data_IF_732690489390
#
_entry.id   IF_732690489390
#
_cell.length_a   1.000
_cell.length_b   1.000
_cell.length_c   1.000
_cell.angle_alpha   90.00
_cell.angle_beta   90.00
_cell.angle_gamma   90.00
#
_symmetry.space_group_name_H-M   'P 1'
#
loop_
_entity.id
_entity.type
_entity.pdbx_description
1 polymer ?
#
# COMPACT_ATOMS: atom_id res chain seq x y z
N UNK A 1 -1.50 29.25 -12.29
CA UNK A 1 -1.43 27.56 -11.85
C UNK A 1 -1.46 28.03 -9.97
N UNK A 2 -2.11 28.59 -9.56
CA UNK A 2 -2.70 29.08 -8.16
C UNK A 2 -3.71 28.85 -7.64
N UNK A 3 -4.96 28.99 -8.52
CA UNK A 3 -6.05 29.15 -8.67
C UNK A 3 -6.71 27.68 -8.53
N UNK A 4 -6.53 26.79 -9.32
CA UNK A 4 -6.95 25.47 -9.22
C UNK A 4 -6.58 24.44 -8.26
N UNK A 5 -5.96 24.83 -7.41
CA UNK A 5 -5.18 24.34 -6.29
C UNK A 5 -6.39 23.64 -5.36
N UNK A 6 -7.02 25.28 -5.15
CA UNK A 6 -8.32 25.06 -3.89
C UNK A 6 -9.70 24.92 -4.52
N UNK A 7 -9.97 24.99 -5.80
CA UNK A 7 -11.22 24.61 -6.46
C UNK A 7 -11.70 23.74 -6.11
N UNK A 8 -12.90 22.99 -6.50
CA UNK A 8 -13.88 21.92 -6.46
C UNK A 8 -13.24 20.50 -6.85
N UNK A 9 -13.45 19.12 -6.38
CA UNK A 9 -12.50 18.36 -7.69
C UNK A 9 -13.83 18.12 -7.89
N UNK A 10 -13.27 18.22 -9.68
CA UNK A 10 -13.85 17.86 -10.77
C UNK A 10 -14.18 16.16 -10.71
N UNK A 11 -15.59 16.28 -11.87
CA UNK A 11 -16.48 14.61 -11.87
C UNK A 11 -14.76 13.73 -12.75
N UNK A 12 -13.70 14.50 -13.39
CA UNK A 12 -12.98 13.58 -13.98
C UNK A 12 -12.42 13.07 -12.21
N UNK A 13 -11.72 13.68 -11.90
CA UNK A 13 -10.96 13.76 -10.38
C UNK A 13 -11.21 12.73 -9.51
N UNK A 14 -13.04 12.93 -9.49
CA UNK A 14 -13.26 12.25 -8.53
C UNK A 14 -13.75 10.88 -9.13
N UNK A 15 -13.70 10.83 -10.48
CA UNK A 15 -13.92 9.48 -11.42
C UNK A 15 -12.68 8.71 -11.03
N UNK A 16 -11.40 9.27 -11.09
CA UNK A 16 -10.42 8.69 -11.15
C UNK A 16 -10.17 8.32 -9.63
N UNK A 17 -10.17 9.18 -8.74
CA UNK A 17 -10.40 8.89 -7.26
C UNK A 17 -10.88 7.58 -6.66
N UNK A 18 -12.40 7.45 -7.30
CA UNK A 18 -13.32 6.01 -7.28
C UNK A 18 -12.34 4.95 -7.60
N UNK A 19 -11.52 5.30 -9.15
CA UNK A 19 -10.88 3.99 -10.08
C UNK A 19 -10.10 3.80 -9.22
N UNK A 20 -9.11 4.40 -8.63
CA UNK A 20 -8.07 3.78 -7.80
C UNK A 20 -8.46 3.36 -6.68
N UNK A 21 -10.00 3.86 -5.90
CA UNK A 21 -10.13 3.15 -4.27
C UNK A 21 -10.48 1.64 -5.17
N UNK A 22 -11.16 1.34 -6.27
CA UNK A 22 -11.65 -0.01 -6.70
C UNK A 22 -10.64 -0.78 -7.03
N UNK A 23 -9.89 -0.33 -7.68
CA UNK A 23 -8.67 -0.72 -8.50
C UNK A 23 -7.75 -1.74 -6.81
N UNK A 24 -7.35 -0.46 -6.14
CA UNK A 24 -6.75 -1.32 -5.39
C UNK A 24 -7.14 -1.79 -4.06
N UNK A 25 -8.58 -1.70 -3.43
CA UNK A 25 -9.51 -2.18 -2.96
C UNK A 25 -9.20 -3.90 -3.51
N UNK A 26 -9.70 -4.28 -4.92
CA UNK A 26 -9.66 -5.70 -5.35
C UNK A 26 -8.28 -6.32 -5.27
N UNK A 27 -7.59 -5.13 -5.62
CA UNK A 27 -6.15 -6.09 -5.67
C UNK A 27 -5.75 -6.52 -4.22
N UNK A 28 -6.44 -5.95 -3.10
CA UNK A 28 -6.16 -7.05 -2.00
C UNK A 28 -6.73 -8.17 -2.12
N UNK A 29 -7.64 -8.60 -2.48
CA UNK A 29 -8.79 -9.91 -2.79
C UNK A 29 -7.90 -10.91 -3.70
N UNK A 30 -7.34 -9.77 -4.71
CA UNK A 30 -6.61 -10.06 -6.14
C UNK A 30 -5.58 -10.82 -5.32
N UNK A 31 -4.49 -10.21 -4.37
CA UNK A 31 -3.59 -10.85 -3.95
C UNK A 31 -3.51 -12.19 -2.98
N UNK A 32 -4.69 -12.23 -2.61
CA UNK A 32 -5.47 -13.07 -1.38
C UNK A 32 -5.52 -14.66 -2.08
N UNK A 33 -6.42 -14.45 -3.55
CA UNK A 33 -7.02 -15.25 -4.23
C UNK A 33 -5.62 -16.11 -5.21
N UNK A 34 -4.50 -14.96 -5.42
CA UNK A 34 -3.11 -15.43 -5.94
C UNK A 34 -2.06 -16.60 -5.27
N UNK A 35 -2.26 -16.10 -3.96
CA UNK A 35 -1.55 -17.01 -3.14
C UNK A 35 -2.19 -17.90 -2.11
N UNK A 36 -2.97 -18.07 -2.28
CA UNK A 36 -3.79 -19.15 -2.03
C UNK A 36 -3.56 -20.69 -2.87
N UNK A 37 -2.90 -20.39 -4.61
CA UNK A 37 -2.84 -21.23 -5.13
C UNK A 37 -1.30 -21.44 -5.40
N UNK A 38 -0.74 -19.68 -5.00
CA UNK A 38 0.81 -20.14 -6.18
C UNK A 38 1.35 -19.53 -5.09
N UNK A 39 2.60 -19.97 -4.35
CA UNK A 39 3.68 -19.37 -3.29
C UNK A 39 3.93 -17.76 -2.98
N UNK A 40 3.55 -17.22 -2.42
CA UNK A 40 3.54 -15.65 -2.42
C UNK A 40 4.60 -14.99 -2.72
N UNK A 41 5.82 -15.11 -2.55
CA UNK A 41 7.38 -14.40 -3.53
C UNK A 41 7.01 -14.34 -4.80
N UNK A 42 6.78 -15.88 -5.39
CA UNK A 42 6.41 -16.21 -6.88
C UNK A 42 5.19 -15.10 -7.31
N UNK A 43 4.34 -14.93 -6.64
CA UNK A 43 3.18 -14.29 -7.15
C UNK A 43 3.88 -12.50 -7.04
N UNK A 44 4.56 -12.02 -5.95
CA UNK A 44 5.04 -11.03 -6.04
C UNK A 44 6.09 -10.84 -6.89
N UNK A 45 6.73 -11.81 -7.43
CA UNK A 45 7.76 -11.93 -8.87
C UNK A 45 7.11 -11.95 -9.81
N UNK A 46 6.28 -12.21 -10.42
CA UNK A 46 5.41 -12.53 -11.62
C UNK A 46 4.39 -10.84 -11.31
N UNK A 47 4.41 -10.39 -10.34
CA UNK A 47 3.55 -9.40 -10.33
C UNK A 47 4.49 -7.90 -11.01
N UNK A 48 5.66 -8.19 -10.15
CA UNK A 48 6.39 -7.10 -10.66
C UNK A 48 7.36 -6.86 -12.05
N UNK A 49 7.57 -8.47 -12.61
CA UNK A 49 7.79 -9.06 -13.92
C UNK A 49 7.35 -8.06 -15.14
N UNK A 50 5.75 -8.40 -14.73
CA UNK A 50 4.99 -7.86 -15.55
C UNK A 50 5.17 -6.04 -15.76
N UNK A 51 5.11 -5.18 -13.92
CA UNK A 51 5.01 -3.78 -14.26
C UNK A 51 6.67 -3.50 -14.75
N UNK A 52 7.66 -4.16 -14.07
CA UNK A 52 8.75 -3.59 -14.75
C UNK A 52 8.36 -3.86 -17.23
N UNK A 53 8.56 -4.81 -17.02
CA UNK A 53 8.24 -5.18 -18.37
C UNK A 53 7.47 -3.47 -19.06
N UNK A 54 6.59 -3.00 -18.52
CA UNK A 54 6.27 -1.83 -18.85
C UNK A 54 6.53 -0.82 -18.62
N UNK A 55 7.04 -0.38 -17.33
CA UNK A 55 7.60 0.39 -16.34
C UNK A 55 9.09 0.67 -17.49
N UNK A 56 9.74 -0.27 -17.69
CA UNK A 56 11.67 -0.26 -17.98
C UNK A 56 11.70 1.07 -19.08
N UNK A 57 11.14 1.46 -19.65
CA UNK A 57 11.19 2.31 -20.58
C UNK A 57 11.27 3.93 -19.81
N UNK A 58 10.45 3.61 -18.99
CA UNK A 58 10.60 5.23 -17.54
C UNK A 58 11.69 5.44 -16.50
N UNK A 59 12.84 4.30 -16.71
CA UNK A 59 14.11 3.75 -15.88
C UNK A 59 15.02 4.19 -16.41
N UNK A 60 15.19 6.01 -17.09
CA UNK A 60 16.38 6.33 -17.39
C UNK A 60 17.28 6.91 -16.94
N UNK A 61 18.41 7.49 -16.90
CA UNK A 61 19.56 8.29 -16.55
C UNK A 61 19.00 9.72 -16.41
N UNK A 62 19.65 10.84 -15.80
CA UNK A 62 20.31 10.21 -14.57
C UNK A 62 19.69 9.91 -13.30
N UNK A 63 20.38 9.25 -11.98
CA UNK A 63 20.03 8.98 -10.90
C UNK A 63 20.36 9.49 -9.78
N UNK A 64 19.97 10.48 -9.63
CA UNK A 64 20.25 11.59 -7.98
C UNK A 64 19.77 10.80 -7.07
N UNK A 65 21.36 10.89 -5.87
CA UNK A 65 21.04 10.37 -4.56
C UNK A 65 21.00 8.80 -4.66
N UNK A 66 21.79 8.30 -5.59
CA UNK A 66 21.42 6.90 -6.13
C UNK A 66 21.45 5.50 -4.46
N UNK A 67 21.96 6.08 -3.69
CA UNK A 67 22.22 5.29 -2.81
C UNK A 67 20.87 5.54 -1.71
N UNK A 68 19.99 6.72 -1.73
CA UNK A 68 18.70 6.72 -1.82
C UNK A 68 17.45 5.67 -2.74
N UNK A 69 17.71 6.25 -3.72
CA UNK A 69 17.11 5.27 -4.87
C UNK A 69 17.15 3.84 -4.66
N UNK A 70 18.43 3.44 -4.33
CA UNK A 70 18.47 1.76 -3.65
C UNK A 70 18.02 1.55 -2.69
N UNK A 71 17.91 2.35 -1.36
CA UNK A 71 17.17 1.88 -0.18
C UNK A 71 15.60 1.99 -0.33
N UNK A 72 15.11 2.94 -1.25
CA UNK A 72 13.48 2.70 -1.84
C UNK A 72 13.11 2.03 -2.84
N UNK A 73 14.02 1.49 -3.29
CA UNK A 73 14.04 0.12 -4.62
C UNK A 73 13.90 -1.01 -3.38
N UNK A 74 14.96 -1.39 -2.86
CA UNK A 74 14.63 -2.39 -1.86
C UNK A 74 14.18 -2.80 -0.74
N UNK A 75 13.75 -1.33 -0.01
CA UNK A 75 12.55 -1.68 1.13
C UNK A 75 11.25 -1.59 0.60
N UNK A 76 11.04 -0.37 -0.43
CA UNK A 76 9.85 -0.84 -0.73
C UNK A 76 9.27 -1.74 -2.11
N UNK A 77 10.09 -2.73 -2.81
CA UNK A 77 9.94 -3.21 -3.51
C UNK A 77 9.97 -4.52 -2.87
N UNK A 78 11.22 -5.31 -2.94
CA UNK A 78 11.45 -6.65 -2.32
C UNK A 78 10.80 -6.81 -0.92
N UNK A 79 11.16 -5.82 -0.17
CA UNK A 79 10.99 -5.88 0.92
C UNK A 79 9.16 -5.84 1.31
N UNK A 80 8.76 -4.77 1.30
CA UNK A 80 7.40 -4.78 1.51
C UNK A 80 6.69 -4.99 1.01
N UNK A 81 6.52 -5.54 -0.23
CA UNK A 81 5.57 -6.36 -1.23
C UNK A 81 6.29 -7.66 -1.28
N UNK A 82 7.19 -8.39 -0.62
CA UNK A 82 7.21 -10.27 -0.38
C UNK A 82 6.46 -9.95 1.62
N UNK A 83 6.49 -9.06 2.29
CA UNK A 83 5.87 -9.15 3.82
C UNK A 83 4.24 -9.18 2.91
N UNK A 84 3.73 -7.84 2.43
CA UNK A 84 2.61 -7.80 1.87
C UNK A 84 1.74 -9.56 1.34
N UNK A 85 2.68 -10.35 0.21
CA UNK A 85 2.21 -11.33 -0.31
C UNK A 85 2.24 -12.34 0.83
N UNK A 86 3.19 -12.81 1.43
CA UNK A 86 3.49 -13.54 2.72
C UNK A 86 2.38 -13.13 3.66
N UNK A 87 1.55 -11.85 3.99
CA UNK A 87 0.61 -11.53 4.93
C UNK A 87 -0.24 -12.04 3.99
N UNK A 88 -0.79 -11.58 2.91
CA UNK A 88 -2.30 -12.75 2.57
C UNK A 88 -2.32 -14.11 2.29
N UNK A 89 -0.78 -14.55 2.00
CA UNK A 89 -0.51 -15.95 2.30
C UNK A 89 -1.07 -16.81 3.66
N UNK A 90 -0.56 -16.38 4.75
CA UNK A 90 -1.02 -16.56 6.37
C UNK A 90 -2.25 -16.47 6.64
N UNK A 91 -2.59 -15.18 5.93
CA UNK A 91 -4.42 -14.94 6.68
C UNK A 91 -5.04 -16.07 6.10
N UNK A 92 -6.53 -16.18 7.08
CA UNK A 92 -7.44 -16.22 6.47
C UNK A 92 -8.52 -15.77 5.69
N UNK A 93 -8.63 -14.72 6.49
CA UNK A 93 -9.36 -13.46 5.98
C UNK A 93 -8.56 -12.21 5.63
N UNK A 94 -9.22 -12.08 4.26
CA UNK A 94 -8.51 -10.51 4.16
C UNK A 94 -8.32 -9.63 5.05
N UNK A 95 -9.99 -8.98 5.26
CA UNK A 95 -10.05 -7.60 6.21
C UNK A 95 -9.45 -7.37 7.16
N UNK A 96 -8.76 -8.29 8.21
CA UNK A 96 -8.01 -7.72 9.07
C UNK A 96 -6.40 -7.50 8.67
N UNK A 97 -5.89 -8.43 7.39
CA UNK A 97 -4.69 -7.94 6.93
C UNK A 97 -4.86 -6.66 6.15
N UNK A 98 -5.96 -6.46 5.25
CA UNK A 98 -5.97 -5.06 4.59
C UNK A 98 -6.05 -4.15 5.57
N UNK A 99 -6.67 -3.90 6.74
CA UNK A 99 -6.62 -3.05 8.28
C UNK A 99 -5.69 -2.90 8.21
N UNK A 100 -4.63 -3.73 9.48
CA UNK A 100 -3.18 -4.00 9.22
C UNK A 100 -2.46 -3.01 8.47
N UNK A 101 -2.71 -3.07 7.16
CA UNK A 101 -1.82 -2.42 5.93
C UNK A 101 -1.88 -0.80 6.13
N UNK A 102 -3.21 -0.83 6.21
CA UNK A 102 -3.17 1.00 6.76
C UNK A 102 -2.23 1.59 7.72
N UNK A 103 -1.63 0.90 8.80
CA UNK A 103 -1.31 1.27 9.82
C UNK A 103 0.26 1.98 8.64
N UNK A 104 0.59 2.00 7.07
CA UNK A 104 1.69 3.00 7.15
C UNK A 104 1.40 4.18 6.72
N UNK A 105 0.48 4.70 7.33
CA UNK A 105 0.08 6.50 7.27
C UNK A 105 0.27 6.37 8.83
N UNK A 106 0.21 6.24 9.51
CA UNK A 106 0.66 6.58 10.71
C UNK A 106 1.81 6.54 11.14
N UNK A 107 2.13 5.03 10.67
CA UNK A 107 3.86 5.05 10.87
C UNK A 107 4.94 5.83 9.77
N UNK A 108 4.05 6.57 8.60
CA UNK A 108 4.81 7.51 7.93
C UNK A 108 5.20 8.56 8.65
N UNK A 109 4.32 9.30 9.58
CA UNK A 109 4.51 10.63 10.78
C UNK A 109 5.35 10.17 11.36
N UNK A 110 4.98 8.92 12.53
CA UNK A 110 6.21 8.52 13.46
C UNK A 110 7.60 8.44 12.67
N UNK A 111 7.95 7.87 11.57
CA UNK A 111 9.14 7.75 11.24
C UNK A 111 9.55 9.27 10.63
N UNK A 112 8.87 10.15 9.83
CA UNK A 112 9.02 11.47 9.33
C UNK A 112 9.59 12.36 10.84
N UNK A 113 9.20 11.98 12.48
CA UNK A 113 9.12 12.78 13.43
C UNK A 113 10.76 11.92 13.94
N UNK A 114 11.19 10.41 13.82
CA UNK A 114 12.32 9.73 14.36
C UNK A 114 13.94 10.27 13.77
N UNK A 115 13.35 9.46 12.40
CA UNK A 115 14.16 10.33 11.52
C UNK A 115 14.38 11.60 10.71
N UNK A 116 13.77 12.35 10.12
CA UNK A 116 13.52 13.50 9.83
C UNK A 116 13.39 14.78 11.31
N UNK A 117 12.92 14.49 12.28
CA UNK A 117 12.88 15.36 13.32
C UNK A 117 11.58 16.23 12.69
N UNK A 118 10.95 16.10 11.68
CA UNK A 118 9.48 16.87 11.76
C UNK A 118 8.65 16.67 12.60
N UNK A 119 7.71 17.46 12.88
CA UNK A 119 6.68 17.89 14.15
C UNK A 119 5.59 17.09 14.05
N UNK A 120 5.31 16.71 14.72
CA UNK A 120 4.07 15.61 14.68
C UNK A 120 2.77 16.81 15.16
N UNK A 121 1.68 16.58 14.81
CA UNK A 121 0.27 17.71 15.40
C UNK A 121 -0.03 16.68 16.56
N UNK A 122 -0.54 17.48 17.28
CA UNK A 122 -0.76 16.64 18.78
C UNK A 122 -2.52 16.20 17.88
N UNK A 123 -2.96 16.50 16.83
CA UNK A 123 -4.14 15.74 16.31
C UNK A 123 -3.54 14.16 15.92
N UNK A 124 -2.34 14.43 15.18
CA UNK A 124 -1.71 13.44 14.35
C UNK A 124 -0.78 12.58 15.44
N UNK A 125 -0.57 12.64 16.68
CA UNK A 125 -0.48 11.68 17.96
C UNK A 125 -1.06 10.96 18.13
N UNK A 126 -2.58 11.93 18.23
CA UNK A 126 -3.54 10.81 19.02
C UNK A 126 -4.13 10.30 18.05
N UNK A 127 -4.49 10.70 16.95
CA UNK A 127 -4.80 9.38 15.78
C UNK A 127 -4.08 7.76 15.41
N UNK A 128 -2.68 8.35 15.54
CA UNK A 128 -1.66 7.01 15.72
C UNK A 128 -2.07 6.32 17.26
N UNK A 129 -2.50 6.72 17.99
CA UNK A 129 -2.74 5.94 19.08
C UNK A 129 -4.06 5.07 18.62
N UNK A 130 -5.10 6.16 18.49
CA UNK A 130 -6.44 5.59 18.31
C UNK A 130 -6.23 4.42 17.03
N UNK A 131 -5.32 4.72 15.59
CA UNK A 131 -5.40 3.66 14.78
C UNK A 131 -4.51 2.32 15.36
N UNK A 132 -3.47 2.18 16.34
CA UNK A 132 -3.17 1.25 17.15
C UNK A 132 -4.16 0.20 17.90
N UNK A 133 -4.58 1.08 18.26
CA UNK A 133 -5.71 0.55 19.12
C UNK A 133 -6.24 0.04 18.75
N UNK A 134 -7.27 0.92 17.61
CA UNK A 134 -8.42 0.19 16.45
C UNK A 134 -7.48 -1.37 16.57
N UNK A 135 -6.46 -1.54 15.12
CA UNK A 135 -5.86 -2.95 14.96
C UNK A 135 -5.49 -3.43 16.35
N UNK A 136 -5.44 -3.00 17.20
CA UNK A 136 -5.15 -4.11 18.58
C UNK A 136 -6.43 -4.76 18.52
N UNK A 137 -7.86 -4.14 18.98
CA UNK A 137 -8.81 -4.64 19.19
C UNK A 137 -9.16 -5.16 18.32
N UNK A 138 -9.35 -4.70 17.13
CA UNK A 138 -9.62 -5.88 16.17
C UNK A 138 -8.98 -7.60 16.09
N UNK A 139 -7.75 -7.44 16.31
CA UNK A 139 -6.80 -8.82 16.42
C UNK A 139 -7.28 -9.18 17.70
N UNK A 140 -7.96 -8.74 19.10
CA UNK A 140 -8.09 -9.75 20.40
C UNK A 140 -9.20 -10.16 20.01
N UNK A 141 -10.17 -9.85 18.76
CA UNK A 141 -11.39 -10.73 18.50
C UNK A 141 -10.73 -12.33 18.40
N UNK A 142 -11.37 -13.41 18.79
CA UNK A 142 -11.23 -14.57 18.70
C UNK A 142 -10.95 -15.58 17.36
N UNK A 143 -11.35 -15.17 16.00
CA UNK A 143 -11.95 -14.96 15.07
C UNK A 143 -10.34 -14.59 14.28
N UNK A 144 -10.31 -13.39 14.69
CA UNK A 144 -9.08 -12.79 13.91
C UNK A 144 -7.99 -12.96 14.30
N UNK A 145 -7.86 -13.42 15.80
CA UNK A 145 -6.81 -13.37 16.68
C UNK A 145 -5.94 -15.28 15.84
N UNK A 146 -6.58 -15.70 15.15
CA UNK A 146 -6.17 -16.83 14.43
C UNK A 146 -5.19 -16.44 13.32
N UNK A 147 -5.16 -14.98 12.68
CA UNK A 147 -4.60 -14.29 11.88
C UNK A 147 -3.51 -13.57 12.08
N UNK A 148 -3.43 -13.52 13.89
CA UNK A 148 -2.41 -12.36 14.10
C UNK A 148 -1.08 -12.70 13.86
N UNK A 149 -0.25 -13.80 13.28
CA UNK A 149 1.06 -13.50 12.44
C UNK A 149 0.86 -13.07 10.90
N UNK A 150 -0.72 -13.28 10.31
CA UNK A 150 -0.85 -12.24 8.86
C UNK A 150 -0.89 -10.82 9.04
N UNK A 151 -1.24 -10.62 10.26
CA UNK A 151 -1.61 -9.36 10.87
C UNK A 151 -0.49 -8.33 11.45
N UNK A 152 1.03 -9.23 12.04
CA UNK A 152 1.60 -8.85 12.28
C UNK A 152 2.63 -8.52 11.21
N UNK A 153 2.58 -9.31 10.09
CA UNK A 153 3.47 -9.78 8.96
C UNK A 153 2.95 -8.07 7.97
N UNK A 154 1.49 -8.20 7.79
CA UNK A 154 0.95 -6.65 6.80
C UNK A 154 1.41 -5.32 7.92
N UNK A 155 1.46 -5.65 8.87
CA UNK A 155 1.56 -4.20 9.93
C UNK A 155 3.39 -4.10 9.99
N UNK A 156 3.98 -5.24 9.46
CA UNK A 156 5.42 -4.87 9.17
C UNK A 156 5.82 -4.42 7.81
N UNK A 157 5.04 -5.03 6.78
CA UNK A 157 5.20 -4.97 5.12
C UNK A 157 4.83 -2.77 5.46
N UNK A 158 3.61 -2.72 6.10
CA UNK A 158 3.09 -1.16 6.08
C UNK A 158 4.19 -0.58 6.86
N UNK A 159 5.16 -0.82 7.69
CA UNK A 159 6.21 0.04 8.31
C UNK A 159 7.03 0.29 7.07
N UNK A 160 7.57 -0.85 6.26
CA UNK A 160 8.59 -0.81 4.98
C UNK A 160 7.94 -0.06 4.37
N UNK A 161 6.57 -0.19 3.91
CA UNK A 161 6.27 1.69 2.94
C UNK A 161 6.21 2.49 3.93
N UNK A 162 5.86 2.66 4.56
CA UNK A 162 6.38 3.77 5.59
C UNK A 162 7.67 4.77 5.65
N UNK A 163 8.58 3.98 6.20
CA UNK A 163 9.76 4.12 5.91
C UNK A 163 10.25 4.60 4.52
N UNK A 164 9.80 3.70 3.44
CA UNK A 164 10.00 4.22 2.34
C UNK A 164 9.84 5.68 1.67
N UNK A 165 8.79 5.59 1.92
CA UNK A 165 7.49 6.81 1.66
C UNK A 165 8.48 8.20 2.58
N UNK A 166 9.31 8.19 3.77
CA UNK A 166 9.22 8.83 4.27
C UNK A 166 11.24 9.17 3.93
N UNK A 167 11.98 8.18 3.27
CA UNK A 167 13.17 8.45 2.65
C UNK A 167 12.89 9.18 1.23
N UNK A 168 12.04 8.75 0.73
CA UNK A 168 10.93 9.37 -0.69
C UNK A 168 11.61 10.68 -1.01
N UNK A 169 10.62 11.58 0.49
CA UNK A 169 10.83 12.75 0.78
C UNK A 169 11.75 13.07 0.32
N UNK A 170 13.03 12.70 1.06
CA UNK A 170 14.42 13.35 0.52
C UNK A 170 15.24 13.12 -0.70
N UNK A 171 14.30 12.36 -1.96
CA UNK A 171 14.51 12.13 -3.44
C UNK A 171 13.36 13.18 -4.18
N UNK A 172 13.13 13.99 -3.55
CA UNK A 172 12.23 15.06 -4.83
C UNK A 172 12.48 15.31 -6.27
N UNK A 173 13.35 14.92 -6.91
CA UNK A 173 13.27 15.24 -7.78
C UNK A 173 13.33 14.00 -9.36
N UNK A 174 12.44 12.83 -8.89
CA UNK A 174 12.17 11.54 -9.37
C UNK A 174 11.35 11.69 -9.67
N UNK A 175 10.23 11.37 -11.49
CA UNK A 175 9.03 11.34 -11.92
C UNK A 175 8.72 10.40 -11.29
N UNK A 176 7.54 9.89 -10.84
CA UNK A 176 6.73 8.66 -9.81
C UNK A 176 6.80 7.29 -10.79
N UNK A 177 6.79 7.73 -12.45
CA UNK A 177 6.86 5.95 -13.38
C UNK A 177 8.29 5.75 -13.01
N UNK A 178 9.40 6.49 -13.17
CA UNK A 178 10.90 5.88 -13.11
C UNK A 178 10.88 5.72 -11.71
N UNK A 179 10.17 6.24 -10.45
CA UNK A 179 10.16 5.73 -9.08
C UNK A 179 9.45 4.02 -9.33
N UNK A 180 8.29 3.54 -9.58
CA UNK A 180 7.93 2.69 -9.80
C UNK A 180 8.34 1.95 -10.51
N UNK A 181 8.96 2.12 -11.75
CA UNK A 181 9.82 1.47 -12.11
C UNK A 181 11.27 0.81 -11.56
N UNK A 182 11.85 1.45 -10.65
CA UNK A 182 13.28 1.68 -9.88
C UNK A 182 12.51 0.06 -8.95
N UNK A 183 11.26 0.51 -8.51
CA UNK A 183 10.59 -0.52 -7.58
C UNK A 183 10.78 -2.01 -8.02
N UNK A 184 10.34 -1.79 -9.10
CA UNK A 184 9.95 -2.89 -9.91
C UNK A 184 10.76 -3.89 -10.50
N UNK A 185 11.71 -2.96 -10.66
CA UNK A 185 13.28 -3.81 -11.42
C UNK A 185 13.70 -4.35 -10.35
N UNK A 186 13.92 -3.70 -9.07
CA UNK A 186 14.35 -4.81 -8.18
C UNK A 186 13.79 -5.39 -7.91
N UNK A 187 12.51 -5.55 -7.49
CA UNK A 187 11.40 -6.32 -6.65
C UNK A 187 11.03 -7.89 -7.46
N UNK A 188 11.42 -7.48 -8.59
CA UNK A 188 11.43 -8.56 -9.44
C UNK A 188 12.54 -9.84 -9.44
N UNK A 189 13.79 -9.71 -9.56
CA UNK A 189 15.01 -10.45 -9.41
C UNK A 189 15.11 -10.71 -8.14
N UNK A 190 14.93 -9.89 -6.90
CA UNK A 190 14.92 -9.97 -5.29
C UNK A 190 13.86 -11.01 -5.18
N UNK A 191 12.75 -10.51 -5.74
CA UNK A 191 11.32 -11.78 -5.37
C UNK A 191 11.67 -12.74 -5.90
N UNK A 192 11.85 -13.19 -7.22
CA UNK A 192 12.54 -14.18 -8.18
C UNK A 192 13.27 -15.32 -7.51
N UNK A 193 14.66 -14.66 -6.99
CA UNK A 193 15.51 -15.39 -6.12
C UNK A 193 14.78 -15.47 -4.54
N UNK A 194 14.57 -14.62 -3.83
CA UNK A 194 13.79 -15.38 -2.91
C UNK A 194 13.00 -16.71 -2.92
N UNK A 195 12.14 -16.05 -4.31
CA UNK A 195 10.67 -17.71 -4.25
C UNK A 195 11.64 -18.60 -4.64
N UNK A 196 12.42 -18.96 -5.41
CA UNK A 196 13.21 -19.82 -5.56
C UNK A 196 14.01 -20.57 -4.41
N UNK A 197 14.63 -19.68 -3.65
CA UNK A 197 15.16 -19.97 -2.28
C UNK A 197 14.22 -20.65 -1.45
N UNK A 198 13.18 -20.21 -1.25
CA UNK A 198 12.36 -20.40 0.31
C UNK A 198 11.31 -21.36 0.02
N UNK A 199 11.06 -21.13 -1.53
CA UNK A 199 9.73 -21.28 -1.45
C UNK A 199 9.80 -22.99 -2.72
N UNK A 200 8.33 -23.52 -2.65
CA UNK A 200 9.18 -25.05 -3.36
C UNK A 200 7.58 -25.27 -4.40
N UNK A 201 7.42 -25.70 -5.74
CA UNK A 201 6.29 -26.22 -6.05
C UNK A 201 5.60 -24.82 -6.96
N UNK A 202 6.51 -24.18 -7.21
CA UNK A 202 6.16 -22.61 -8.43
C UNK A 202 6.06 -23.59 -9.56
N UNK A 203 6.43 -24.41 -10.12
CA UNK A 203 5.56 -24.84 -11.45
C UNK A 203 4.75 -25.82 -11.82
N UNK A 204 4.42 -26.41 -10.59
CA UNK A 204 3.05 -27.26 -10.16
C UNK A 204 1.99 -26.31 -9.84
N UNK A 205 2.38 -25.14 -8.92
CA UNK A 205 1.58 -24.40 -9.07
C UNK A 205 0.69 -23.18 -10.24
N UNK A 206 1.97 -22.73 -10.79
CA UNK A 206 2.06 -22.33 -12.59
C UNK A 206 1.36 -23.23 -13.31
N UNK A 207 1.20 -24.34 -13.33
CA UNK A 207 0.37 -25.06 -14.21
C UNK A 207 -1.06 -25.11 -13.44
N UNK A 208 -1.43 -25.11 -12.51
CA UNK A 208 -2.48 -25.82 -12.06
C UNK A 208 -3.15 -24.29 -11.86
N UNK A 209 -2.49 -23.38 -11.45
CA UNK A 209 -3.47 -21.96 -11.67
C UNK A 209 -4.47 -21.70 -12.47
N UNK A 210 -5.70 -21.39 -12.39
CA UNK A 210 -6.67 -20.85 -13.30
C UNK A 210 -6.72 -19.96 -14.01
N UNK A 211 -7.48 -19.42 -15.29
CA UNK A 211 -7.36 -18.42 -15.40
C UNK A 211 -7.30 -17.21 -14.71
N UNK A 212 -8.58 -17.49 -13.74
CA UNK A 212 -8.35 -16.48 -12.83
C UNK A 212 -7.39 -15.79 -12.07
N UNK A 213 -6.93 -17.14 -11.83
CA UNK A 213 -5.79 -16.45 -10.92
C UNK A 213 -4.51 -16.12 -11.56
N UNK A 214 -4.24 -15.88 -12.79
CA UNK A 214 -3.33 -15.43 -13.47
C UNK A 214 -4.06 -13.99 -13.75
N UNK A 215 -5.23 -14.02 -14.17
CA UNK A 215 -5.97 -12.69 -14.21
C UNK A 215 -5.90 -11.68 -12.90
N UNK A 216 -5.57 -12.49 -12.03
CA UNK A 216 -5.10 -11.80 -10.68
C UNK A 216 -4.05 -11.54 -10.88
N UNK A 217 -3.08 -11.86 -10.76
CA UNK A 217 -1.69 -11.48 -11.21
C UNK A 217 -1.53 -10.26 -12.48
N UNK A 218 -2.23 -10.70 -13.60
CA UNK A 218 -2.26 -9.02 -14.62
C UNK A 218 -2.69 -8.36 -13.84
N UNK A 219 -3.67 -8.18 -13.13
CA UNK A 219 -4.65 -7.30 -12.41
C UNK A 219 -3.86 -6.13 -11.70
N UNK A 220 -2.68 -7.07 -11.01
CA UNK A 220 -1.68 -6.42 -9.89
C UNK A 220 -0.46 -6.01 -10.47
N UNK A 221 0.00 -6.72 -11.87
CA UNK A 221 0.82 -6.10 -12.67
C UNK A 221 0.08 -4.98 -13.38
N UNK A 222 -0.35 -4.99 -14.22
CA UNK A 222 -0.97 -3.47 -15.04
C UNK A 222 -1.31 -2.70 -14.27
N UNK A 223 -3.17 -3.40 -14.27
CA UNK A 223 -3.57 -2.19 -13.80
C UNK A 223 -3.60 -1.89 -12.41
N UNK A 224 -3.29 -2.34 -11.14
CA UNK A 224 -3.02 -1.83 -10.01
C UNK A 224 -1.58 -1.16 -9.85
N UNK A 225 -0.53 -1.88 -10.36
CA UNK A 225 1.04 -1.57 -10.39
C UNK A 225 1.10 0.23 -11.39
N UNK A 226 0.61 -0.24 -12.44
CA UNK A 226 0.86 0.92 -13.70
C UNK A 226 0.01 1.79 -13.90
N UNK A 227 -1.45 1.27 -13.93
CA UNK A 227 -2.85 2.03 -14.30
C UNK A 227 -2.88 3.23 -12.96
N UNK A 228 -3.18 2.31 -11.97
CA UNK A 228 -3.79 2.94 -10.76
C UNK A 228 -2.64 4.05 -10.17
N UNK A 229 -1.22 3.71 -10.43
CA UNK A 229 -0.34 4.31 -9.01
C UNK A 229 -0.15 5.54 -10.47
N UNK A 230 -0.38 5.16 -12.08
CA UNK A 230 -0.21 6.35 -12.63
C UNK A 230 -0.99 7.52 -12.54
N UNK A 231 -2.83 7.24 -12.53
CA UNK A 231 -4.00 8.04 -11.90
C UNK A 231 -3.58 8.57 -10.42
N UNK A 232 -2.77 8.09 -9.49
CA UNK A 232 -2.81 8.72 -8.13
C UNK A 232 -1.45 10.17 -8.44
N UNK A 233 -0.45 9.66 -9.61
CA UNK A 233 0.48 10.82 -9.69
C UNK A 233 -0.31 11.86 -10.59
N UNK A 234 -1.08 11.69 -11.54
CA UNK A 234 -1.91 12.50 -12.26
C UNK A 234 -2.75 13.68 -11.27
N UNK A 235 -3.40 12.68 -10.39
CA UNK A 235 -3.73 13.48 -9.15
C UNK A 235 -3.26 14.45 -8.47
N UNK A 236 -2.12 13.83 -7.77
CA UNK A 236 -1.12 14.86 -6.54
C UNK A 236 -0.49 15.89 -7.72
N UNK A 237 0.05 16.12 -8.67
CA UNK A 237 0.44 16.62 -9.68
C UNK A 237 -0.57 18.05 -9.45
N UNK A 238 -1.79 17.56 -9.77
CA UNK A 238 -2.84 18.97 -10.07
C UNK A 238 -3.58 19.28 -8.71
N UNK A 239 -3.83 18.60 -7.65
CA UNK A 239 -4.33 18.69 -6.45
C UNK A 239 -3.08 18.52 -5.28
N UNK A 240 -3.60 18.95 -3.97
CA UNK A 240 -2.22 19.09 -2.96
C UNK A 240 -2.67 17.34 -2.36
N UNK A 241 -1.68 16.71 -2.33
CA UNK A 241 -1.77 15.60 -1.96
C UNK A 241 -2.95 15.42 -0.70
N UNK A 242 -2.73 15.74 0.26
CA UNK A 242 -3.37 16.11 1.03
C UNK A 242 -4.85 16.24 1.16
N UNK A 243 -5.45 16.29 -0.50
CA UNK A 243 -6.85 16.29 -0.77
C UNK A 243 -7.10 15.36 -1.13
N UNK A 244 -6.33 14.33 -1.65
CA UNK A 244 -6.76 13.29 -2.38
C UNK A 244 -6.44 12.16 -1.64
N UNK A 245 -4.98 11.89 -0.71
CA UNK A 245 -4.51 10.59 0.57
C UNK A 245 -6.24 10.33 1.22
N UNK A 246 -6.79 11.23 1.91
CA UNK A 246 -7.98 10.54 2.36
C UNK A 246 -9.13 9.98 1.81
N UNK A 247 -9.22 10.17 0.32
CA UNK A 247 -10.39 9.72 -0.25
C UNK A 247 -9.27 8.25 -0.59
N UNK A 248 -8.74 7.76 -0.98
CA UNK A 248 -7.81 6.82 -1.24
C UNK A 248 -7.92 5.90 0.11
N UNK A 249 -8.02 6.73 1.41
CA UNK A 249 -8.72 5.43 2.59
C UNK A 249 -9.88 4.95 2.43
N UNK A 250 -10.50 4.72 1.40
CA UNK A 250 -11.78 4.27 1.05
C UNK A 250 -11.60 2.46 0.27
N UNK A 251 -10.03 2.07 0.05
CA UNK A 251 -10.12 1.31 -0.65
C UNK A 251 -10.11 0.08 0.26
N UNK A 252 -9.59 -0.10 1.59
CA UNK A 252 -9.94 -0.78 2.67
C UNK A 252 -11.52 -1.29 2.73
N UNK A 253 -12.08 -0.24 2.51
CA UNK A 253 -13.75 -0.60 2.73
C UNK A 253 -13.94 -1.46 1.57
N UNK A 254 -13.79 -0.94 0.02
CA UNK A 254 -13.70 -2.39 -1.04
C UNK A 254 -13.37 -3.47 -0.94
N UNK A 255 -11.62 -3.61 0.08
CA UNK A 255 -11.53 -4.93 0.12
C UNK A 255 -12.05 -5.86 1.39
N UNK A 256 -12.48 -5.14 2.22
CA UNK A 256 -13.56 -5.93 3.21
C UNK A 256 -14.80 -5.81 2.69
N UNK A 257 -15.61 -5.16 1.81
CA UNK A 257 -17.10 -5.43 1.32
C UNK A 257 -16.61 -7.06 0.65
N UNK A 258 -15.25 -6.89 -0.67
CA UNK A 258 -15.07 -8.28 -1.29
C UNK A 258 -14.92 -9.26 -0.45
N UNK A 259 -13.87 -9.51 0.52
CA UNK A 259 -13.85 -10.33 1.62
C UNK A 259 -14.95 -10.68 2.10
N UNK A 260 -16.15 -9.94 2.37
CA UNK A 260 -17.08 -10.42 2.81
C UNK A 260 -17.93 -11.12 2.12
N UNK A 261 -18.59 -10.24 1.31
CA UNK A 261 -18.97 -10.62 -0.03
C UNK A 261 -19.10 -12.11 -1.00
N UNK A 262 -17.53 -12.03 -1.36
CA UNK A 262 -16.98 -13.31 -1.68
C UNK A 262 -16.17 -13.92 -1.17
N UNK A 263 -15.65 -14.15 -0.33
CA UNK A 263 -14.74 -14.51 -0.08
C UNK A 263 -14.54 -15.52 1.40
N UNK A 264 -15.80 -15.10 2.26
CA UNK A 264 -16.26 -15.64 3.24
C UNK A 264 -15.47 -15.19 4.43
N UNK A 265 -15.28 -13.55 4.39
CA UNK A 265 -14.54 -13.20 5.59
C UNK A 265 -15.56 -13.33 6.85
N UNK A 266 -15.05 -13.57 8.07
CA UNK A 266 -16.47 -13.16 9.14
C UNK A 266 -16.10 -11.81 10.04
N UNK A 267 -17.21 -11.09 10.08
CA UNK A 267 -16.90 -9.77 10.29
C UNK A 267 -17.57 -9.91 11.75
N UNK A 268 -17.09 -9.88 12.49
CA UNK A 268 -18.10 -9.90 14.10
C UNK A 268 -18.00 -8.48 14.62
N UNK A 269 -18.84 -8.52 15.27
CA UNK A 269 -18.74 -6.64 15.91
C UNK A 269 -17.84 -6.38 16.33
N UNK A 270 -16.79 -7.37 17.10
CA UNK A 270 -15.40 -6.88 17.39
C UNK A 270 -14.82 -6.31 16.61
N UNK A 271 -14.34 -7.22 15.36
CA UNK A 271 -13.38 -7.23 14.48
C UNK A 271 -14.54 -5.00 13.77
N UNK A 272 -15.46 -5.48 13.16
CA UNK A 272 -15.93 -4.30 12.34
C UNK A 272 -15.61 -2.69 13.63
N UNK A 273 -15.83 -2.86 15.20
CA UNK A 273 -15.70 -2.18 15.55
C UNK A 273 -14.29 -1.23 15.63
N UNK A 274 -13.08 -2.72 15.68
CA UNK A 274 -11.94 -2.13 15.68
C UNK A 274 -11.11 -1.73 14.38
N UNK A 275 -11.73 -2.16 13.23
CA UNK A 275 -11.73 -1.74 11.68
C UNK A 275 -12.19 -0.35 11.87
N UNK A 276 -13.25 0.10 12.19
CA UNK A 276 -14.07 1.15 12.61
C UNK A 276 -12.46 2.43 12.90
N UNK A 277 -12.65 2.17 14.21
CA UNK A 277 -11.73 2.53 15.14
C UNK A 277 -10.10 3.10 14.78
N UNK A 278 -9.37 1.89 13.63
CA UNK A 278 -8.57 2.05 13.00
C UNK A 278 -8.55 3.17 11.74
N UNK A 279 -9.78 3.09 11.59
CA UNK A 279 -9.65 3.71 9.74
C UNK A 279 -10.16 5.52 10.54
N UNK A 280 -11.03 5.52 11.93
CA UNK A 280 -10.70 6.96 12.52
C UNK A 280 -9.78 7.20 12.39
N UNK A 281 -8.85 6.82 13.41
CA UNK A 281 -7.07 6.57 13.85
C UNK A 281 -6.51 7.26 12.50
N UNK A 282 -6.59 6.72 11.17
CA UNK A 282 -5.81 7.04 9.99
C UNK A 282 -6.31 8.11 9.44
N UNK A 283 -7.44 8.25 9.25
CA UNK A 283 -8.26 9.82 9.41
C UNK A 283 -7.87 10.69 10.05
N UNK A 284 -8.00 10.30 11.26
CA UNK A 284 -7.22 11.83 12.34
C UNK A 284 -5.75 12.04 12.16
N UNK A 285 -5.00 10.90 11.91
CA UNK A 285 -3.32 11.64 11.40
C UNK A 285 -3.46 12.44 10.22
N UNK A 286 -4.50 11.75 8.84
CA UNK A 286 -4.10 12.19 7.73
C UNK A 286 -4.51 13.92 7.77
N UNK A 287 -5.70 14.30 8.64
CA UNK A 287 -6.50 15.52 8.67
C UNK A 287 -5.00 16.37 9.67
N UNK A 288 -4.31 15.55 10.58
CA UNK A 288 -3.59 16.37 11.31
C UNK A 288 -2.06 16.75 10.94
N UNK A 289 -1.75 16.00 9.89
CA UNK A 289 -0.64 16.33 9.19
C UNK A 289 -0.94 17.92 8.23
N UNK A 290 -2.35 17.99 7.72
CA UNK A 290 -2.78 18.86 6.93
C UNK A 290 -2.53 20.03 7.44
N UNK A 291 -3.03 20.08 8.62
CA UNK A 291 -2.89 21.62 9.32
C UNK A 291 -1.50 22.10 9.83
N UNK A 292 -0.43 21.01 10.24
CA UNK A 292 0.89 21.22 10.19
C UNK A 292 1.59 22.27 8.91
N UNK A 293 1.01 21.51 7.49
CA UNK A 293 1.37 22.31 6.20
C UNK A 293 0.83 23.56 6.25
N UNK A 294 -0.35 23.77 6.17
CA UNK A 294 -1.11 24.80 5.95
C UNK A 294 -0.89 26.25 6.48
N UNK A 295 0.42 25.67 7.96
CA UNK A 295 0.64 26.74 9.48
C UNK A 295 2.11 27.21 8.62
N UNK A 296 2.89 25.91 8.11
CA UNK A 296 4.12 26.91 7.76
C UNK A 296 4.55 27.43 6.76
N UNK A 297 5.24 28.55 7.13
CA UNK A 297 5.71 29.99 6.37
C UNK A 297 6.30 29.14 5.01
N UNK A 298 5.54 29.52 4.00
CA UNK A 298 6.25 29.19 2.74
C UNK A 298 8.02 29.80 2.82
N UNK A 299 8.86 28.10 2.48
CA UNK A 299 10.31 28.78 2.42
C UNK A 299 10.65 29.23 1.02
N UNK A 300 10.73 30.62 1.15
CA UNK A 300 11.60 31.62 0.52
C UNK A 300 12.69 30.86 -0.50
#
# INVERSE_FOLDING_TARGET
MSSQRHSPLSLLEIGAIIAVMLIWGINNAAAKIATEVMPPLMVGALRFAIAAACLVWFVRPPFPNWKSLLIIAVVGGPIHYGLIYLAFWLAHDVSPVTVATQLWIPLTSLFAFLLLGERISRMATVGLVIAFVGVAWMTLDPHALQDWKAIAVGAAGASAWALTTVIARRTTSIPPLKMQGLLALMAFPALTVGSLAFETGQWEAAKAASPMVWGTVVWAGVISSVFATSLVFWLVQRREAGRVTPYLLGSPLVSILIGWLWMGDVLTPQILTGVAIALIGVVTVALGERGLRAGAPAKV
#
